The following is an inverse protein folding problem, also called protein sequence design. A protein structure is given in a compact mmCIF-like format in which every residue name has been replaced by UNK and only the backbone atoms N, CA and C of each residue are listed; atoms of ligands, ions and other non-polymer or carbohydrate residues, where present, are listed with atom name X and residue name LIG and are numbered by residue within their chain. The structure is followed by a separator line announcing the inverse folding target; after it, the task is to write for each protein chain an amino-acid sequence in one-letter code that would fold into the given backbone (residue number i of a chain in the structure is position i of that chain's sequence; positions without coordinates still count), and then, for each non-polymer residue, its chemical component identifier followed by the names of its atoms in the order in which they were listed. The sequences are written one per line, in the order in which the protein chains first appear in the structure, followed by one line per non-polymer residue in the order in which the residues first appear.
data_IF_439590743100
#
_entry.id   IF_439590743100
#
_cell.length_a   1.000
_cell.length_b   1.000
_cell.length_c   1.000
_cell.angle_alpha   90.00
_cell.angle_beta   90.00
_cell.angle_gamma   90.00
#
_symmetry.space_group_name_H-M   'P 1'
#
loop_
_entity.id
_entity.type
_entity.pdbx_description
1 polymer ?
#
# COMPACT_ATOMS: atom_id res chain seq x y z
N UNK A 1 -43.38 17.34 26.14
CA UNK A 1 -42.63 18.06 24.79
C UNK A 1 -41.73 17.04 24.31
N UNK A 2 -42.06 16.82 23.12
CA UNK A 2 -41.45 16.03 21.92
C UNK A 2 -39.88 15.39 21.83
N UNK A 3 -39.78 13.84 22.68
CA UNK A 3 -38.72 13.12 22.29
C UNK A 3 -38.54 13.13 21.02
N UNK A 4 -38.91 12.93 19.87
CA UNK A 4 -38.76 12.57 18.46
C UNK A 4 -38.15 14.15 18.04
N UNK A 5 -38.37 14.94 18.72
CA UNK A 5 -37.61 16.30 18.06
C UNK A 5 -35.88 16.61 18.25
N UNK A 6 -35.86 15.98 19.95
CA UNK A 6 -34.59 16.01 20.67
C UNK A 6 -33.51 14.64 19.33
N UNK A 7 -34.33 13.60 19.16
CA UNK A 7 -33.59 12.21 18.47
C UNK A 7 -33.93 13.27 17.19
N UNK A 8 -34.47 13.81 15.94
CA UNK A 8 -34.16 14.49 14.94
C UNK A 8 -32.75 15.56 15.30
N UNK A 9 -33.07 16.17 15.98
CA UNK A 9 -32.13 17.00 16.04
C UNK A 9 -30.66 16.69 16.62
N UNK A 10 -30.80 15.61 17.03
CA UNK A 10 -29.20 14.64 17.50
C UNK A 10 -28.55 14.00 16.10
N UNK A 11 -29.70 13.66 15.48
CA UNK A 11 -29.47 12.51 14.19
C UNK A 11 -28.92 13.44 13.47
N UNK A 12 -29.20 14.83 12.92
CA UNK A 12 -28.55 16.09 11.86
C UNK A 12 -27.47 16.71 12.55
N UNK A 13 -27.17 16.66 13.82
CA UNK A 13 -26.02 17.74 14.57
C UNK A 13 -24.84 16.25 13.97
N UNK A 14 -24.90 14.78 14.50
CA UNK A 14 -24.06 13.62 14.25
C UNK A 14 -24.20 13.72 12.27
N UNK A 15 -24.60 13.71 11.23
CA UNK A 15 -24.52 13.63 10.37
C UNK A 15 -23.79 14.92 9.74
N UNK A 16 -23.94 15.93 10.74
CA UNK A 16 -23.14 17.03 9.90
C UNK A 16 -21.58 16.86 10.49
N UNK A 17 -20.84 16.47 11.54
CA UNK A 17 -19.92 16.39 12.63
C UNK A 17 -19.15 15.33 11.54
N UNK A 18 -19.93 14.13 11.09
CA UNK A 18 -19.70 13.01 9.95
C UNK A 18 -19.33 13.69 8.17
N UNK A 19 -19.85 14.69 8.46
CA UNK A 19 -19.83 15.54 6.53
C UNK A 19 -18.52 16.43 6.77
N UNK A 20 -18.14 16.98 8.14
CA UNK A 20 -16.85 17.92 8.20
C UNK A 20 -15.78 17.34 8.60
N UNK A 21 -15.96 15.87 9.07
CA UNK A 21 -14.46 14.99 9.64
C UNK A 21 -13.99 14.18 8.21
N UNK A 22 -14.29 13.85 7.06
CA UNK A 22 -14.23 13.47 5.94
C UNK A 22 -14.03 14.32 4.58
N UNK A 23 -13.50 15.47 4.87
CA UNK A 23 -13.41 16.74 4.03
C UNK A 23 -11.51 16.49 3.99
N UNK A 24 -10.94 15.97 4.89
CA UNK A 24 -9.38 15.86 4.99
C UNK A 24 -8.66 14.86 4.79
N UNK A 25 -8.81 14.13 3.44
CA UNK A 25 -8.16 13.38 3.27
C UNK A 25 -6.51 14.13 2.84
N UNK A 26 -5.98 13.81 4.03
CA UNK A 26 -4.55 14.20 3.98
C UNK A 26 -3.50 13.05 3.29
N UNK A 27 -2.43 13.34 3.17
CA UNK A 27 -1.41 12.73 2.32
C UNK A 27 -0.36 11.76 3.32
N UNK A 28 -1.10 11.84 4.58
CA UNK A 28 -0.81 11.38 5.91
C UNK A 28 -1.53 9.71 6.03
N UNK A 29 -2.89 10.15 5.56
CA UNK A 29 -4.17 9.00 5.25
C UNK A 29 -3.89 8.11 4.14
N UNK A 30 -3.69 9.11 3.18
CA UNK A 30 -3.06 8.33 1.75
C UNK A 30 -1.55 6.83 2.13
N UNK A 31 -0.60 7.61 2.83
CA UNK A 31 0.63 6.96 3.05
C UNK A 31 0.33 6.00 4.34
N UNK A 32 -0.58 6.20 4.78
CA UNK A 32 -1.34 5.01 6.01
C UNK A 32 -2.10 3.77 5.33
N UNK A 33 -2.57 4.20 4.52
CA UNK A 33 -3.81 3.14 3.70
C UNK A 33 -2.48 2.26 2.51
N UNK A 34 -1.80 3.18 2.16
CA UNK A 34 -0.57 2.45 1.36
C UNK A 34 0.17 1.65 2.11
N UNK A 35 0.36 1.90 3.65
CA UNK A 35 1.34 1.30 4.82
C UNK A 35 0.80 -0.31 4.55
N UNK A 36 -0.71 0.12 4.92
CA UNK A 36 -1.61 -0.99 5.16
C UNK A 36 -1.83 -2.16 3.95
N UNK A 37 -2.30 -1.79 3.02
CA UNK A 37 -2.68 -2.33 1.94
C UNK A 37 -0.98 -2.58 1.33
N UNK A 38 0.21 -2.61 1.76
CA UNK A 38 1.82 -3.30 1.31
C UNK A 38 1.60 -4.24 2.18
N UNK A 39 1.12 -3.77 3.39
CA UNK A 39 1.11 -5.49 4.51
C UNK A 39 0.33 -6.57 4.29
N UNK A 40 -0.66 -6.24 3.59
CA UNK A 40 -2.20 -7.10 3.72
C UNK A 40 -1.84 -7.71 1.80
N UNK A 41 -2.00 -7.08 0.79
CA UNK A 41 -1.89 -7.23 -0.40
C UNK A 41 -0.07 -6.63 -1.32
N UNK A 42 0.37 -6.05 -0.63
CA UNK A 42 1.35 -5.84 -1.68
C UNK A 42 1.15 -4.58 -2.74
N UNK A 43 2.42 -3.95 -3.26
CA UNK A 43 2.32 -2.86 -4.10
C UNK A 43 2.45 -3.49 -5.42
N UNK A 44 1.86 -2.64 -6.19
CA UNK A 44 2.18 -2.54 -8.03
C UNK A 44 3.47 -2.38 -8.25
N UNK A 45 4.22 -3.10 -8.42
CA UNK A 45 6.30 -2.80 -8.71
C UNK A 45 6.38 -3.89 -10.00
N UNK A 46 7.77 -3.18 -10.09
CA UNK A 46 8.74 -3.76 -11.26
C UNK A 46 10.12 -3.58 -10.81
N UNK A 47 10.42 -5.06 -10.37
CA UNK A 47 11.43 -5.55 -9.99
C UNK A 47 12.86 -5.69 -10.94
N UNK A 48 14.05 -5.07 -11.28
CA UNK A 48 14.49 -5.20 -11.89
C UNK A 48 16.09 -5.79 -11.26
N UNK A 49 16.42 -6.79 -11.95
CA UNK A 49 17.97 -7.50 -11.49
C UNK A 49 18.93 -7.29 -12.52
N UNK A 50 19.87 -6.72 -12.46
CA UNK A 50 21.15 -6.23 -13.50
C UNK A 50 22.57 -7.04 -12.60
N UNK A 51 23.42 -7.34 -13.71
CA UNK A 51 24.72 -8.15 -13.60
C UNK A 51 25.60 -6.77 -13.31
N UNK A 52 26.59 -7.20 -12.79
CA UNK A 52 27.96 -6.42 -12.68
C UNK A 52 28.07 -5.51 -13.60
N UNK A 53 28.09 -5.45 -14.96
CA UNK A 53 27.97 -4.66 -15.44
C UNK A 53 26.69 -3.92 -15.94
N UNK A 54 25.73 -3.76 -15.32
CA UNK A 54 24.44 -3.08 -15.46
C UNK A 54 23.69 -3.54 -16.52
N UNK A 55 23.53 -4.69 -17.07
CA UNK A 55 22.91 -6.03 -18.36
C UNK A 55 21.79 -5.92 -17.32
N UNK A 56 20.36 -5.89 -17.92
CA UNK A 56 19.34 -6.79 -17.19
C UNK A 56 19.65 -8.47 -17.33
N UNK A 57 19.44 -8.92 -16.15
CA UNK A 57 19.47 -10.60 -15.89
C UNK A 57 17.89 -10.77 -16.01
N UNK A 58 17.25 -10.19 -15.27
CA UNK A 58 15.72 -10.71 -15.76
C UNK A 58 14.69 -9.34 -15.06
N UNK A 59 13.45 -9.45 -14.81
CA UNK A 59 12.67 -8.66 -14.97
C UNK A 59 11.29 -9.04 -14.19
N UNK A 60 10.68 -8.78 -12.82
CA UNK A 60 9.26 -9.02 -12.34
C UNK A 60 8.18 -7.52 -12.53
N UNK A 61 7.04 -7.78 -12.55
CA UNK A 61 6.07 -7.04 -12.92
C UNK A 61 4.92 -7.93 -12.79
N UNK A 62 4.58 -7.22 -11.03
CA UNK A 62 3.08 -7.42 -10.78
C UNK A 62 3.08 -6.75 -9.21
N UNK A 63 2.32 -7.65 -8.19
CA UNK A 63 2.03 -7.18 -7.39
C UNK A 63 3.05 -7.60 -5.89
N UNK A 64 4.15 -7.19 -5.70
CA UNK A 64 4.61 -7.53 -4.41
C UNK A 64 4.78 -7.01 -3.20
N UNK A 65 4.66 -8.22 -2.19
CA UNK A 65 4.89 -7.79 -0.80
C UNK A 65 6.76 -7.74 -0.59
N UNK A 66 7.72 -7.12 -0.73
CA UNK A 66 9.00 -7.02 -0.39
C UNK A 66 9.49 -7.00 0.82
N UNK A 67 10.16 -7.81 0.80
CA UNK A 67 11.01 -8.00 2.02
C UNK A 67 12.41 -7.62 2.05
N UNK A 68 13.29 -6.63 2.71
CA UNK A 68 14.14 -6.60 3.08
C UNK A 68 15.20 -7.63 3.97
N UNK A 69 16.11 -8.83 3.57
CA UNK A 69 16.65 -9.62 4.81
C UNK A 69 18.00 -9.21 4.56
N UNK A 70 19.03 -8.47 5.26
CA UNK A 70 20.19 -8.15 5.09
C UNK A 70 20.53 -7.99 3.66
N UNK A 71 21.17 -8.88 3.64
CA UNK A 71 21.75 -8.42 1.98
C UNK A 71 21.15 -9.27 1.00
N UNK A 72 19.73 -9.93 0.85
CA UNK A 72 18.61 -9.88 -0.30
C UNK A 72 17.46 -9.08 0.04
N UNK A 73 16.89 -9.54 -1.00
CA UNK A 73 15.20 -8.82 -0.96
C UNK A 73 14.81 -10.33 -1.26
N UNK A 74 13.46 -10.50 -0.89
CA UNK A 74 12.61 -11.89 -1.43
C UNK A 74 10.96 -11.20 -1.16
N UNK A 75 10.59 -11.91 -2.67
CA UNK A 75 9.23 -11.83 -2.41
C UNK A 75 8.33 -13.09 -2.76
N UNK A 76 7.10 -13.14 -3.56
CA UNK A 76 6.52 -13.84 -3.96
C UNK A 76 5.97 -13.46 -5.17
N UNK A 77 6.10 -14.20 -6.18
CA UNK A 77 6.09 -13.74 -7.70
C UNK A 77 4.61 -14.30 -8.26
N UNK A 78 4.05 -13.73 -8.92
CA UNK A 78 2.62 -13.97 -9.14
C UNK A 78 2.15 -15.41 -9.88
N UNK A 79 3.58 -16.27 -9.37
CA UNK A 79 2.91 -17.84 -9.79
C UNK A 79 2.80 -18.32 -8.30
N UNK A 80 3.59 -17.68 -7.42
CA UNK A 80 3.61 -18.25 -5.71
C UNK A 80 5.06 -18.86 -5.87
N UNK A 81 5.95 -18.12 -6.49
CA UNK A 81 7.21 -18.76 -6.01
C UNK A 81 7.48 -17.47 -5.13
N UNK A 82 8.55 -18.10 -4.20
CA UNK A 82 9.33 -17.35 -3.68
C UNK A 82 10.75 -17.10 -3.88
N UNK A 83 10.97 -15.64 -4.69
CA UNK A 83 12.21 -15.13 -5.51
C UNK A 83 13.03 -14.30 -4.23
N UNK A 84 14.30 -15.20 -4.77
CA UNK A 84 15.32 -14.81 -3.50
C UNK A 84 16.46 -13.53 -4.23
N UNK A 85 16.68 -12.66 -4.06
CA UNK A 85 17.59 -11.41 -5.10
C UNK A 85 18.92 -11.14 -3.93
N UNK A 86 19.96 -11.41 -4.34
CA UNK A 86 21.18 -10.69 -3.82
C UNK A 86 21.85 -10.17 -4.67
N UNK A 87 22.40 -8.83 -4.77
CA UNK A 87 22.86 -8.11 -5.61
C UNK A 87 22.73 -6.79 -5.91
N UNK A 88 22.60 -6.27 -7.30
CA UNK A 88 21.73 -5.11 -7.75
C UNK A 88 20.87 -4.83 -8.47
N UNK A 89 19.28 -4.60 -7.55
CA UNK A 89 18.23 -4.48 -7.79
C UNK A 89 17.56 -3.51 -7.48
N UNK A 90 16.33 -3.26 -8.79
CA UNK A 90 16.16 -1.56 -8.82
C UNK A 90 14.12 -2.49 -8.56
N UNK A 91 14.04 -1.69 -7.80
CA UNK A 91 12.37 -2.08 -7.25
C UNK A 91 11.58 -0.25 -8.02
N UNK A 92 10.90 -0.19 -8.56
CA UNK A 92 9.87 1.10 -9.12
C UNK A 92 8.95 0.74 -8.56
N UNK A 93 7.75 1.70 -7.79
CA UNK A 93 6.18 1.76 -7.77
C UNK A 93 5.71 1.70 -9.09
N UNK A 94 4.35 1.02 -9.46
CA UNK A 94 3.88 1.66 -10.80
C UNK A 94 2.45 2.16 -10.09
#
# INVERSE_FOLDING_TARGET
MNSLFFKRGFFLFILVIALITTSGCTERQRKNLKHFKSDIIGLKRKVTLYDAQGKIIRQWQGRFKIEIQGNYISFIDDNGKDVKISGTVVVEEL
#
